data_IF_330329382430
#
_entry.id   IF_330329382430
#
_cell.length_a   1.000
_cell.length_b   1.000
_cell.length_c   1.000
_cell.angle_alpha   90.00
_cell.angle_beta   90.00
_cell.angle_gamma   90.00
#
_symmetry.space_group_name_H-M   'P 1'
#
loop_
_entity.id
_entity.type
_entity.pdbx_description
1 polymer ?
#
# COMPACT_ATOMS: atom_id res chain seq x y z
N UNK A 1 2.39 -43.46 -4.38
CA UNK A 1 1.52 -42.84 -3.97
C UNK A 1 2.06 -41.79 -3.02
N UNK A 2 1.69 -40.36 -3.21
CA UNK A 2 2.16 -39.29 -2.28
C UNK A 2 1.55 -39.39 -0.77
N UNK A 3 2.42 -39.58 0.07
CA UNK A 3 1.78 -40.24 1.81
C UNK A 3 2.21 -38.81 2.21
N UNK A 4 1.06 -38.13 2.47
CA UNK A 4 1.18 -36.76 3.23
C UNK A 4 0.88 -37.41 4.78
N UNK A 5 1.86 -36.79 5.64
CA UNK A 5 1.72 -37.24 6.99
C UNK A 5 0.78 -37.27 8.22
N UNK A 6 -0.12 -35.97 7.52
CA UNK A 6 -0.63 -35.26 8.55
C UNK A 6 -2.07 -34.39 7.30
N UNK A 7 -2.47 -34.17 8.45
CA UNK A 7 -3.85 -33.24 7.31
C UNK A 7 -3.63 -31.80 7.08
N UNK A 8 -2.81 -31.29 8.00
CA UNK A 8 -2.31 -29.95 7.07
C UNK A 8 -1.34 -29.84 6.10
N UNK A 9 -0.28 -30.72 6.35
CA UNK A 9 0.28 -31.27 4.42
C UNK A 9 -0.86 -31.52 3.12
N UNK A 10 -1.83 -31.98 3.49
CA UNK A 10 -2.76 -32.62 2.68
C UNK A 10 -3.70 -31.04 2.15
N UNK A 11 -4.14 -30.55 3.11
CA UNK A 11 -4.40 -29.08 2.51
C UNK A 11 -3.24 -28.28 2.40
N UNK A 12 -2.12 -28.11 2.59
CA UNK A 12 -0.71 -27.42 2.25
C UNK A 12 -0.54 -27.53 0.83
N UNK A 13 -0.48 -28.65 0.08
CA UNK A 13 -0.37 -29.49 -0.67
C UNK A 13 -1.44 -29.22 -1.79
N UNK A 14 -2.68 -29.16 -1.37
CA UNK A 14 -4.01 -28.88 -1.91
C UNK A 14 -4.37 -26.99 -2.27
N UNK A 15 -3.64 -26.56 -1.42
CA UNK A 15 -3.54 -24.71 -1.76
C UNK A 15 -2.79 -24.72 -2.81
N UNK A 16 -1.44 -25.52 -2.33
CA UNK A 16 -0.11 -24.39 -3.47
C UNK A 16 -0.57 -25.09 -5.01
N UNK A 17 -1.66 -26.22 -5.18
CA UNK A 17 -2.55 -26.47 -6.16
C UNK A 17 -3.25 -25.48 -6.96
N UNK A 18 -3.87 -25.54 -5.69
CA UNK A 18 -4.66 -23.28 -6.34
C UNK A 18 -3.46 -22.67 -6.95
N UNK A 19 -2.74 -22.21 -6.13
CA UNK A 19 -1.94 -21.03 -5.94
C UNK A 19 -1.38 -21.47 -7.70
N UNK A 20 -0.07 -22.56 -7.90
CA UNK A 20 0.06 -22.86 -9.33
C UNK A 20 -0.54 -23.13 -10.35
N UNK A 21 -1.93 -23.46 -9.94
CA UNK A 21 -2.70 -23.58 -11.66
C UNK A 21 -3.66 -21.95 -12.02
N UNK A 22 -3.40 -20.77 -10.81
CA UNK A 22 -3.49 -19.68 -11.19
C UNK A 22 -4.97 -19.60 -10.77
N UNK A 23 -5.52 -20.15 -10.07
CA UNK A 23 -7.33 -20.15 -9.55
C UNK A 23 -7.66 -18.97 -9.31
N UNK A 24 -8.69 -18.44 -10.18
CA UNK A 24 -9.22 -17.26 -9.55
C UNK A 24 -10.00 -17.31 -8.05
N UNK A 25 -9.85 -16.57 -6.72
CA UNK A 25 -10.79 -16.11 -6.04
C UNK A 25 -12.41 -16.67 -6.21
N UNK A 26 -12.91 -16.14 -7.53
CA UNK A 26 -14.54 -15.46 -8.02
C UNK A 26 -14.84 -17.09 -8.83
N UNK A 27 -13.76 -17.97 -9.10
CA UNK A 27 -14.52 -19.05 -10.23
C UNK A 27 -15.00 -20.09 -9.44
N UNK A 28 -15.93 -20.43 -9.65
CA UNK A 28 -16.94 -21.42 -9.17
C UNK A 28 -16.44 -23.06 -9.23
N UNK A 29 -16.60 -24.28 -8.55
CA UNK A 29 -16.29 -25.66 -8.66
C UNK A 29 -16.05 -25.75 -9.96
N UNK A 30 -17.11 -25.99 -10.77
CA UNK A 30 -17.18 -26.59 -11.68
C UNK A 30 -16.61 -25.99 -12.81
N UNK A 31 -15.98 -24.92 -12.57
CA UNK A 31 -14.93 -24.09 -13.67
C UNK A 31 -13.01 -24.68 -13.07
N UNK A 32 -13.65 -24.62 -11.97
CA UNK A 32 -11.93 -25.17 -10.91
C UNK A 32 -11.74 -26.71 -11.36
N UNK A 33 -13.03 -27.50 -11.31
CA UNK A 33 -12.44 -28.83 -11.07
C UNK A 33 -12.13 -29.45 -12.52
N UNK A 34 -12.89 -29.16 -13.49
CA UNK A 34 -11.54 -29.60 -14.82
C UNK A 34 -9.72 -29.26 -14.93
N UNK A 35 -9.36 -28.00 -14.09
CA UNK A 35 -7.84 -27.63 -14.01
C UNK A 35 -6.93 -28.33 -13.27
N UNK A 36 -7.63 -28.53 -11.80
CA UNK A 36 -7.10 -29.27 -11.08
C UNK A 36 -7.30 -30.91 -10.95
N UNK A 37 -8.36 -31.08 -11.35
CA UNK A 37 -8.27 -33.14 -11.01
C UNK A 37 -7.33 -33.57 -12.09
N UNK A 38 -6.55 -33.05 -12.74
CA UNK A 38 -5.44 -34.08 -13.93
C UNK A 38 -3.93 -33.35 -12.73
N UNK A 39 -4.01 -32.81 -11.60
CA UNK A 39 -2.26 -32.97 -10.64
C UNK A 39 -3.04 -34.30 -9.72
N UNK A 40 -1.56 -34.69 -9.37
CA UNK A 40 -1.48 -35.36 -8.37
C UNK A 40 -1.72 -35.05 -6.82
N UNK A 41 -1.53 -33.96 -6.75
CA UNK A 41 -2.44 -33.29 -5.54
C UNK A 41 -3.32 -32.58 -5.33
N UNK A 42 -4.50 -33.04 -6.22
CA UNK A 42 -5.93 -33.06 -6.00
C UNK A 42 -6.37 -34.26 -5.42
N UNK A 43 -5.44 -35.63 -5.24
CA UNK A 43 -5.77 -36.43 -4.50
C UNK A 43 -5.50 -36.73 -3.05
N UNK A 44 -4.61 -35.40 -2.44
CA UNK A 44 -3.96 -35.03 -1.37
C UNK A 44 -5.26 -35.18 -0.22
N UNK A 45 -6.24 -34.36 -0.84
CA UNK A 45 -7.72 -34.31 0.09
C UNK A 45 -8.41 -35.64 -0.39
N UNK A 46 -8.81 -36.69 0.06
CA UNK A 46 -9.73 -38.10 -0.22
C UNK A 46 -10.98 -37.59 -0.75
N UNK A 47 -11.91 -36.88 0.19
CA UNK A 47 -13.62 -36.59 0.23
C UNK A 47 -13.77 -35.11 -0.65
N UNK A 48 -14.59 -35.50 -1.43
CA UNK A 48 -14.84 -34.24 -2.52
C UNK A 48 -15.36 -33.16 -1.73
N UNK A 49 -16.13 -33.33 -0.33
CA UNK A 49 -16.93 -32.00 0.26
C UNK A 49 -15.97 -31.68 1.10
N UNK A 50 -14.68 -32.15 1.39
CA UNK A 50 -13.27 -31.53 1.93
C UNK A 50 -12.60 -30.38 0.93
N UNK A 51 -12.87 -31.12 0.03
CA UNK A 51 -12.06 -30.25 -1.46
C UNK A 51 -12.67 -29.12 -1.38
N UNK A 52 -14.24 -29.14 -1.72
CA UNK A 52 -15.22 -27.87 -1.81
C UNK A 52 -15.27 -27.08 -0.74
N UNK A 53 -14.68 -27.62 0.63
CA UNK A 53 -14.70 -26.64 2.06
C UNK A 53 -13.67 -25.74 2.08
N UNK A 54 -12.40 -26.43 1.38
CA UNK A 54 -11.14 -25.59 1.15
C UNK A 54 -10.97 -24.72 0.65
N UNK A 55 -11.56 -25.32 -0.68
CA UNK A 55 -11.32 -24.15 -2.14
C UNK A 55 -12.15 -22.98 -1.04
N UNK A 56 -13.07 -22.93 -0.60
CA UNK A 56 -14.00 -21.97 -0.42
C UNK A 56 -12.86 -21.00 0.81
N UNK A 57 -12.89 -21.80 1.08
CA UNK A 57 -11.37 -21.07 2.54
C UNK A 57 -10.55 -20.43 1.40
N UNK A 58 -10.12 -21.25 1.19
CA UNK A 58 -8.70 -20.74 0.21
C UNK A 58 -9.12 -19.20 -0.48
N UNK A 59 -10.47 -19.18 -1.55
CA UNK A 59 -10.74 -18.07 -2.14
C UNK A 59 -11.26 -16.73 -0.93
N UNK A 60 -11.29 -17.36 0.01
CA UNK A 60 -12.14 -15.97 0.98
C UNK A 60 -10.43 -15.53 1.92
N UNK A 61 -9.28 -16.25 2.00
CA UNK A 61 -8.17 -16.20 2.57
C UNK A 61 -7.04 -15.11 1.23
N UNK A 62 -7.73 -15.85 0.28
CA UNK A 62 -6.52 -15.28 -0.99
C UNK A 62 -7.48 -13.91 -1.30
N UNK A 63 -8.76 -13.70 -1.28
CA UNK A 63 -9.34 -12.25 -1.16
C UNK A 63 -9.14 -11.66 -0.27
N UNK A 64 -8.96 -11.91 0.52
CA UNK A 64 -8.12 -11.10 2.40
C UNK A 64 -6.77 -10.73 2.19
N UNK A 65 -5.61 -11.39 1.10
CA UNK A 65 -4.43 -10.93 0.96
C UNK A 65 -4.52 -10.34 -0.28
N UNK A 66 -5.33 -10.67 -1.15
CA UNK A 66 -5.29 -9.92 -2.43
C UNK A 66 -5.67 -7.76 -2.20
N UNK A 67 -7.09 -7.98 -1.19
CA UNK A 67 -7.31 -6.48 -0.82
C UNK A 67 -5.97 -5.81 0.55
N UNK A 68 -5.27 -6.56 0.94
CA UNK A 68 -4.52 -6.27 1.95
C UNK A 68 -3.23 -5.95 1.30
N UNK A 69 -2.83 -6.44 0.18
CA UNK A 69 -1.59 -6.27 -1.02
C UNK A 69 -2.26 -4.44 -1.72
N UNK A 70 -3.51 -4.69 -2.02
CA UNK A 70 -4.04 -3.40 -2.59
C UNK A 70 -3.86 -2.11 -1.94
N UNK A 71 -4.13 -2.59 -0.68
CA UNK A 71 -4.14 -1.39 0.95
C UNK A 71 -2.52 -1.37 0.97
N UNK A 72 -2.03 -2.04 1.19
CA UNK A 72 -0.20 -2.30 1.02
C UNK A 72 0.32 -1.03 0.04
N UNK A 73 -0.28 -1.44 -1.15
CA UNK A 73 0.37 -0.21 -2.18
C UNK A 73 -0.25 0.51 -2.39
N UNK A 74 -1.65 0.74 -1.58
CA UNK A 74 -2.01 2.56 -2.09
C UNK A 74 -0.86 3.27 -0.72
N UNK A 75 -1.20 2.58 0.38
CA UNK A 75 -0.16 3.21 1.63
C UNK A 75 1.14 3.36 1.09
N UNK A 76 1.65 2.32 0.76
CA UNK A 76 3.23 2.96 0.34
C UNK A 76 3.45 4.29 -1.15
N UNK A 77 2.17 3.90 -1.63
CA UNK A 77 2.31 5.18 -2.78
C UNK A 77 2.50 6.65 -2.04
N UNK A 78 1.16 6.74 -0.79
CA UNK A 78 0.92 7.41 -0.07
C UNK A 78 2.21 8.60 0.99
N UNK A 79 2.63 7.08 1.47
CA UNK A 79 4.14 7.68 1.90
C UNK A 79 4.93 8.23 1.50
N UNK A 80 4.96 7.94 0.26
CA UNK A 80 6.06 7.84 -0.66
C UNK A 80 5.67 9.88 -1.44
N UNK A 81 4.42 10.09 -2.19
CA UNK A 81 3.63 11.15 -2.13
C UNK A 81 3.74 11.96 -0.89
N UNK A 82 3.72 11.80 0.17
CA UNK A 82 4.17 12.40 1.37
C UNK A 82 5.97 12.73 1.68
N UNK A 83 6.25 12.07 1.82
CA UNK A 83 7.76 12.12 1.98
C UNK A 83 8.38 13.28 0.87
N UNK A 84 7.80 12.96 -0.71
CA UNK A 84 8.76 13.51 -1.80
C UNK A 84 7.85 15.14 -1.56
N UNK A 85 6.65 15.70 -0.73
CA UNK A 85 6.53 16.93 -0.42
C UNK A 85 7.38 17.39 0.51
N UNK A 86 7.39 16.68 1.87
CA UNK A 86 8.84 16.84 2.78
C UNK A 86 9.91 17.34 2.71
N UNK A 87 10.52 16.36 1.27
CA UNK A 87 11.72 16.51 1.01
C UNK A 87 11.94 17.99 0.27
N UNK A 88 10.84 18.47 -0.13
CA UNK A 88 10.64 19.93 -1.13
C UNK A 88 10.12 20.74 -0.31
N UNK A 89 10.12 20.51 1.58
CA UNK A 89 9.02 21.42 2.22
C UNK A 89 8.93 22.88 2.15
N UNK A 90 10.55 24.06 2.15
CA UNK A 90 10.50 25.39 1.98
C UNK A 90 9.89 25.92 0.28
N UNK A 91 10.61 24.71 -0.41
CA UNK A 91 9.97 24.87 -2.04
C UNK A 91 8.36 24.79 -2.07
N UNK A 92 7.50 24.52 -1.16
CA UNK A 92 6.25 24.10 -2.06
C UNK A 92 5.25 24.65 -0.52
N UNK A 93 5.42 24.41 0.61
CA UNK A 93 4.90 25.13 1.59
C UNK A 93 3.89 26.24 1.87
N UNK A 94 4.54 27.44 0.83
CA UNK A 94 3.81 28.69 0.52
C UNK A 94 3.08 28.49 -1.00
N UNK A 95 3.19 27.47 -1.78
CA UNK A 95 2.43 28.41 -3.11
C UNK A 95 1.30 27.50 -3.18
N UNK A 96 0.44 27.31 -3.98
CA UNK A 96 -1.17 26.32 -4.21
C UNK A 96 -0.54 25.16 -5.06
N UNK A 97 -1.58 24.38 -4.90
CA UNK A 97 -1.84 23.39 -5.80
C UNK A 97 -1.48 23.57 -7.36
N UNK A 98 -1.97 24.52 -8.21
CA UNK A 98 -1.95 24.64 -9.57
C UNK A 98 -0.48 25.01 -9.99
N UNK A 99 0.18 25.86 -8.88
CA UNK A 99 1.98 25.90 -9.01
C UNK A 99 2.32 24.87 -9.04
N UNK A 100 2.59 24.35 -7.66
CA UNK A 100 3.15 23.30 -7.36
C UNK A 100 2.91 21.80 -8.32
N UNK A 101 1.73 21.54 -8.73
CA UNK A 101 1.61 20.94 -10.23
C UNK A 101 2.55 20.81 -10.86
N UNK A 102 3.16 22.07 -11.67
CA UNK A 102 4.27 22.35 -12.84
C UNK A 102 5.68 21.85 -11.79
N UNK A 103 5.74 21.93 -10.88
CA UNK A 103 6.94 21.73 -9.63
C UNK A 103 7.96 20.24 -9.50
N UNK A 104 6.24 19.56 -9.55
CA UNK A 104 6.18 18.10 -9.19
C UNK A 104 5.97 16.74 -10.32
N UNK A 105 5.34 17.32 -11.74
CA UNK A 105 4.94 16.72 -12.20
C UNK A 105 6.11 15.85 -13.32
N UNK A 106 7.57 15.73 -12.84
CA UNK A 106 8.10 15.07 -13.48
C UNK A 106 8.62 13.99 -12.21
N UNK A 107 8.07 14.26 -10.74
CA UNK A 107 8.22 13.46 -9.80
C UNK A 107 7.71 11.74 -10.20
N UNK A 108 8.76 10.56 -9.44
CA UNK A 108 7.86 9.40 -9.98
C UNK A 108 6.83 9.04 -8.74
N UNK A 109 7.19 9.67 -7.45
CA UNK A 109 5.95 9.46 -6.57
C UNK A 109 4.94 10.77 -6.92
N UNK A 110 5.16 11.44 -7.70
CA UNK A 110 3.47 12.47 -7.74
C UNK A 110 2.89 11.29 -9.19
N UNK A 111 3.46 11.49 -10.04
CA UNK A 111 2.95 10.11 -11.58
C UNK A 111 2.48 8.71 -10.38
N UNK A 112 2.93 8.09 -9.36
CA UNK A 112 2.20 6.82 -8.64
C UNK A 112 0.70 7.01 -8.26
N UNK A 113 0.43 8.47 -8.21
CA UNK A 113 -0.84 8.34 -8.03
C UNK A 113 -1.43 8.90 -9.29
N UNK A 114 -2.75 8.35 -9.98
CA UNK A 114 -2.92 8.03 -11.20
C UNK A 114 -4.52 9.23 -10.92
N UNK A 115 -5.13 9.72 -9.70
CA UNK A 115 -5.98 10.85 -10.27
C UNK A 115 -5.66 11.78 -9.54
N UNK A 116 -5.43 13.22 -10.05
CA UNK A 116 -5.47 14.49 -10.03
C UNK A 116 -6.07 14.93 -8.68
N UNK A 117 -7.02 15.14 -8.60
CA UNK A 117 -8.01 15.02 -6.89
C UNK A 117 -7.26 14.74 -6.23
N UNK A 118 -6.65 13.63 -6.09
CA UNK A 118 -6.37 12.59 -5.05
C UNK A 118 -4.95 13.79 -4.67
N UNK A 119 -4.28 14.29 -5.80
CA UNK A 119 -2.98 14.65 -5.33
C UNK A 119 -3.10 15.63 -4.74
N UNK A 120 -4.08 16.79 -5.28
CA UNK A 120 -4.73 18.09 -4.57
C UNK A 120 -4.99 17.77 -3.15
N UNK A 121 -5.91 16.76 -2.36
CA UNK A 121 -6.51 16.42 -1.73
C UNK A 121 -5.54 16.48 -0.57
N UNK A 122 -4.09 15.25 -1.10
CA UNK A 122 -3.09 14.85 -0.37
C UNK A 122 -2.18 16.61 -0.25
N UNK A 123 -1.96 16.71 -1.16
CA UNK A 123 -1.16 17.82 -0.83
C UNK A 123 -1.59 19.23 0.41
N UNK A 124 -3.48 19.71 -0.07
CA UNK A 124 -3.57 20.61 0.69
C UNK A 124 -3.48 19.88 2.18
N UNK A 125 -4.21 18.72 2.68
CA UNK A 125 -4.12 18.29 4.01
C UNK A 125 -2.55 18.16 4.42
N UNK A 126 -1.58 18.05 3.77
CA UNK A 126 -0.06 18.27 4.03
C UNK A 126 0.32 19.65 4.28
N UNK A 127 -0.17 20.67 3.25
CA UNK A 127 0.13 22.04 3.35
C UNK A 127 -0.31 22.32 4.33
N UNK A 128 -2.01 22.13 5.09
CA UNK A 128 -2.24 22.75 6.30
C UNK A 128 -1.35 22.73 7.28
N UNK A 129 -1.16 21.20 7.64
CA UNK A 129 0.23 20.65 8.77
C UNK A 129 1.62 21.60 8.06
N UNK A 130 1.99 21.86 7.23
CA UNK A 130 3.35 22.74 6.87
C UNK A 130 3.63 23.80 6.84
N UNK A 131 2.18 24.39 6.77
CA UNK A 131 1.97 25.84 7.01
C UNK A 131 2.31 26.16 8.73
N UNK A 132 1.36 25.71 9.78
CA UNK A 132 1.66 25.79 10.84
C UNK A 132 2.86 25.69 11.41
N UNK A 133 4.04 24.34 10.85
CA UNK A 133 5.28 24.48 11.05
C UNK A 133 6.25 25.35 10.30
N UNK A 134 6.18 25.64 9.22
CA UNK A 134 6.51 26.85 8.85
C UNK A 134 6.49 28.51 9.72
N UNK A 135 5.29 28.66 10.31
CA UNK A 135 5.30 29.93 11.09
C UNK A 135 5.87 29.81 12.26
N UNK A 136 5.91 28.79 12.88
CA UNK A 136 6.87 28.00 14.07
C UNK A 136 8.37 28.17 13.84
N UNK A 137 8.87 27.73 12.56
CA UNK A 137 9.79 27.98 12.44
C UNK A 137 10.48 29.37 12.25
N UNK A 138 9.86 29.96 11.38
CA UNK A 138 9.99 31.49 11.40
C UNK A 138 9.92 32.58 12.63
N UNK A 139 8.86 32.09 13.46
CA UNK A 139 8.52 33.09 14.93
C UNK A 139 10.03 32.59 15.75
N UNK A 140 10.52 31.16 15.52
CA UNK A 140 11.62 31.00 16.57
C UNK A 140 13.07 31.33 15.75
N UNK A 141 13.23 31.57 14.79
CA UNK A 141 14.32 32.06 14.03
C UNK A 141 14.25 33.56 14.18
N UNK A 142 12.95 34.46 14.53
CA UNK A 142 13.24 36.10 14.57
C UNK A 142 13.56 35.63 16.27
N UNK A 143 13.02 35.02 16.85
CA UNK A 143 12.73 35.54 18.18
C UNK A 143 14.65 35.03 18.72
N UNK A 144 15.01 33.92 18.11
CA UNK A 144 16.63 33.78 18.12
C UNK A 144 17.75 35.00 17.80
N UNK A 145 16.87 35.44 16.46
CA UNK A 145 17.99 36.68 16.16
C UNK A 145 17.61 37.99 16.89
N UNK A 146 16.71 37.98 17.64
CA UNK A 146 16.31 39.40 18.51
C UNK A 146 16.76 38.73 20.00
N UNK A 147 17.41 38.08 20.30
CA UNK A 147 18.20 37.48 21.53
C UNK A 147 19.50 37.72 21.27
N UNK A 148 19.95 37.31 20.27
CA UNK A 148 21.50 37.48 19.76
C UNK A 148 21.38 38.37 19.57
N UNK A 149 20.98 39.38 18.94
CA UNK A 149 21.29 40.94 18.65
C UNK A 149 21.37 41.49 19.55
N UNK A 150 20.44 41.58 21.05
CA UNK A 150 20.37 42.08 22.43
C UNK A 150 21.33 41.64 23.35
N UNK A 151 21.73 40.57 23.28
CA UNK A 151 23.10 39.71 23.78
C UNK A 151 24.51 40.23 23.20
N UNK A 152 24.15 40.77 21.69
CA UNK A 152 25.88 41.11 21.23
C UNK A 152 25.91 42.51 21.34
N UNK A 153 24.63 43.28 21.18
CA UNK A 153 24.80 44.83 21.14
C UNK A 153 25.06 45.35 22.46
N UNK A 154 24.62 44.66 23.31
CA UNK A 154 24.44 45.49 24.90
C UNK A 154 24.99 44.91 26.05
N UNK A 155 26.22 44.19 25.85
CA UNK A 155 27.50 43.98 26.46
C UNK A 155 28.76 44.30 26.26
#
# INVERSE_FOLDING_TARGET
>A
AIQYKDWHERVKAFRQLLEDKQIHPDWNWNKVLPIIVQDYRYEAIPKVNDKKKELKQWQTDERTRLDGEMRQKEQLIQQQFVQMLQSKFHQLVKKSYRHVKHILQEEEAYKAVERDALREEWYDRWRDNASEQYRKQKQQEKFCFVHCFFFFFFH
#
